data_IF_643649630787
#
_entry.id   IF_643649630787
#
_cell.length_a   1.000
_cell.length_b   1.000
_cell.length_c   1.000
_cell.angle_alpha   90.00
_cell.angle_beta   90.00
_cell.angle_gamma   90.00
#
_symmetry.space_group_name_H-M   'P 1'
#
loop_
_entity.id
_entity.type
_entity.pdbx_description
1 polymer ?
#
# COMPACT_ATOMS: atom_id res chain seq x y z
N UNK A 1 93.97 160.17 145.91
CA UNK A 1 93.76 160.76 147.54
C UNK A 1 92.21 159.87 147.09
N UNK A 2 91.31 159.53 148.37
CA UNK A 2 91.57 159.52 149.64
C UNK A 2 90.70 159.99 150.20
N UNK A 3 89.93 159.92 151.24
CA UNK A 3 89.22 159.90 152.66
C UNK A 3 87.50 160.26 153.01
N UNK A 4 86.93 160.01 153.55
CA UNK A 4 87.33 159.82 155.09
C UNK A 4 85.75 159.29 156.26
N UNK A 5 85.82 159.12 157.14
CA UNK A 5 85.43 158.95 158.50
C UNK A 5 83.61 159.43 159.01
N UNK A 6 83.57 158.44 160.30
CA UNK A 6 82.71 158.98 161.61
C UNK A 6 81.47 159.04 162.15
N UNK A 7 80.79 158.86 163.20
CA UNK A 7 80.22 159.16 164.08
C UNK A 7 78.62 158.88 164.42
N UNK A 8 78.29 158.33 165.78
CA UNK A 8 77.69 158.62 166.73
C UNK A 8 75.48 158.65 166.92
N UNK A 9 75.04 158.17 167.28
CA UNK A 9 73.57 158.02 168.16
C UNK A 9 72.21 158.01 167.81
N UNK A 10 71.37 157.14 168.24
CA UNK A 10 70.13 157.74 168.91
C UNK A 10 68.64 158.55 168.18
N UNK A 11 67.54 157.68 168.17
CA UNK A 11 66.24 157.91 168.95
C UNK A 11 64.89 158.47 168.07
N UNK A 12 63.90 157.79 168.42
CA UNK A 12 62.06 156.93 167.82
C UNK A 12 61.39 158.30 168.03
N UNK A 13 60.57 157.86 167.18
CA UNK A 13 58.50 158.79 167.60
C UNK A 13 58.23 159.32 166.04
N UNK A 14 57.12 159.43 165.52
CA UNK A 14 55.64 159.01 166.01
C UNK A 14 54.78 159.21 164.31
N UNK A 15 53.68 158.23 164.23
CA UNK A 15 52.36 158.70 163.50
C UNK A 15 51.84 158.27 162.36
N UNK A 16 50.32 158.46 162.17
CA UNK A 16 49.31 157.81 161.60
C UNK A 16 49.02 157.16 160.92
N UNK A 17 47.95 156.41 160.10
CA UNK A 17 47.58 154.74 160.81
C UNK A 17 45.95 154.64 159.91
N UNK A 18 45.57 154.81 158.85
CA UNK A 18 43.92 154.34 158.04
C UNK A 18 44.43 153.88 156.68
N UNK A 19 45.53 153.65 156.14
CA UNK A 19 45.86 152.69 155.05
C UNK A 19 45.65 151.36 154.71
N UNK A 20 45.35 150.69 155.93
CA UNK A 20 45.77 149.08 155.81
C UNK A 20 44.50 148.13 155.26
N UNK A 21 43.15 148.71 155.28
CA UNK A 21 42.04 148.06 155.01
C UNK A 21 41.39 148.27 153.47
N UNK A 22 42.15 148.79 152.62
CA UNK A 22 42.06 148.60 151.05
C UNK A 22 42.91 148.04 150.18
N UNK A 23 43.97 147.23 150.61
CA UNK A 23 45.25 146.56 149.81
C UNK A 23 44.65 145.71 150.04
N UNK A 24 43.87 144.61 151.10
CA UNK A 24 43.40 143.80 151.49
C UNK A 24 42.47 143.27 150.30
N UNK A 25 41.69 144.12 150.48
CA UNK A 25 40.47 144.14 149.20
C UNK A 25 40.77 143.57 147.62
N UNK A 26 41.65 144.36 147.08
CA UNK A 26 42.31 144.10 145.69
C UNK A 26 43.39 142.75 145.44
N UNK A 27 43.67 142.41 146.72
CA UNK A 27 44.64 140.82 146.48
C UNK A 27 43.70 140.09 146.10
N UNK A 28 42.33 139.81 147.33
CA UNK A 28 40.80 138.42 147.14
C UNK A 28 40.41 138.62 145.61
N UNK A 29 40.43 139.97 144.86
CA UNK A 29 39.64 139.57 143.57
C UNK A 29 40.56 139.03 142.49
N UNK A 30 42.03 139.25 142.63
CA UNK A 30 43.08 138.66 141.67
C UNK A 30 42.66 137.35 141.74
N UNK A 31 42.95 136.54 143.12
CA UNK A 31 42.72 135.28 143.50
C UNK A 31 41.70 134.72 142.81
N UNK A 32 40.40 135.49 143.16
CA UNK A 32 38.81 134.72 142.63
C UNK A 32 39.24 134.52 140.72
N UNK A 33 39.94 135.20 139.87
CA UNK A 33 39.70 135.47 138.70
C UNK A 33 41.21 134.08 138.46
N UNK A 34 42.01 134.18 139.02
CA UNK A 34 42.84 133.15 138.52
C UNK A 34 42.40 131.52 138.54
N UNK A 35 41.61 131.36 139.76
CA UNK A 35 40.73 130.27 140.09
C UNK A 35 39.67 130.08 138.97
N UNK A 36 39.32 131.02 138.33
CA UNK A 36 37.58 131.08 137.16
C UNK A 36 38.65 130.86 135.96
N UNK A 37 39.75 131.32 135.56
CA UNK A 37 40.39 131.21 134.45
C UNK A 37 41.06 129.35 133.87
N UNK A 38 41.63 129.11 135.04
CA UNK A 38 41.95 127.52 135.07
C UNK A 38 40.96 126.53 135.12
N UNK A 39 39.65 126.91 135.69
CA UNK A 39 38.64 125.87 135.76
C UNK A 39 37.96 126.50 134.05
N UNK A 40 37.84 127.05 133.37
CA UNK A 40 37.61 127.81 131.70
C UNK A 40 38.60 126.56 131.26
N UNK A 41 39.66 126.84 131.49
CA UNK A 41 41.33 125.88 130.31
C UNK A 41 40.89 124.09 130.36
N UNK A 42 40.79 124.19 131.66
CA UNK A 42 40.09 122.43 132.21
C UNK A 42 38.79 121.88 131.42
N UNK A 43 37.72 123.02 131.38
CA UNK A 43 36.34 122.55 130.94
C UNK A 43 36.72 122.26 129.22
N UNK A 44 37.19 123.49 128.74
CA UNK A 44 37.74 123.33 127.58
C UNK A 44 38.48 122.08 126.66
N UNK A 45 39.32 121.87 127.45
CA UNK A 45 40.09 120.40 127.66
C UNK A 45 39.27 119.48 127.49
N UNK A 46 38.30 119.39 128.52
CA UNK A 46 37.17 118.31 128.36
C UNK A 46 36.29 117.96 127.39
N UNK A 47 35.88 119.20 126.95
CA UNK A 47 35.04 119.40 125.39
C UNK A 47 35.66 118.83 124.56
N UNK A 48 36.83 119.13 124.18
CA UNK A 48 37.74 119.08 122.99
C UNK A 48 37.84 117.58 122.90
N UNK A 49 38.34 117.13 124.06
CA UNK A 49 38.33 115.46 124.15
C UNK A 49 37.48 114.83 123.72
N UNK A 50 36.21 114.70 124.30
CA UNK A 50 35.12 114.66 123.81
C UNK A 50 34.65 114.87 122.10
N UNK A 51 34.89 115.68 121.66
CA UNK A 51 34.44 115.87 120.67
C UNK A 51 35.56 114.96 119.69
N UNK A 52 36.43 114.90 120.17
CA UNK A 52 37.60 114.38 118.93
C UNK A 52 37.20 112.65 119.06
N UNK A 53 36.76 111.90 120.31
CA UNK A 53 36.58 110.65 120.42
C UNK A 53 35.16 110.69 119.86
N UNK A 54 33.81 112.07 119.97
CA UNK A 54 32.43 111.32 118.95
C UNK A 54 33.17 111.63 117.34
N UNK A 55 34.17 112.61 117.29
CA UNK A 55 34.48 112.27 115.27
C UNK A 55 35.01 110.50 115.41
N UNK A 56 36.08 110.07 116.20
CA UNK A 56 36.52 108.98 115.94
C UNK A 56 35.66 107.99 115.95
N UNK A 57 34.47 107.70 116.66
CA UNK A 57 33.37 107.03 117.06
C UNK A 57 32.94 106.89 115.42
N UNK A 58 32.79 108.45 115.37
CA UNK A 58 31.78 108.82 113.98
C UNK A 58 32.31 107.59 112.43
N UNK A 59 33.32 108.41 112.09
CA UNK A 59 34.58 107.52 111.93
C UNK A 59 34.67 105.96 111.58
N UNK A 60 34.61 105.31 112.88
CA UNK A 60 34.50 103.96 112.67
C UNK A 60 33.43 103.48 112.12
N UNK A 61 31.74 104.38 112.78
CA UNK A 61 30.47 103.44 112.67
C UNK A 61 30.41 103.96 110.85
N UNK A 62 31.29 105.06 110.35
CA UNK A 62 30.90 105.06 109.04
C UNK A 62 31.89 104.23 107.94
N UNK A 63 32.93 103.72 108.62
CA UNK A 63 33.69 102.58 108.10
C UNK A 63 32.99 100.91 108.26
N UNK A 64 32.41 100.80 109.35
CA UNK A 64 32.09 99.76 109.61
C UNK A 64 30.66 99.81 108.88
N UNK A 65 29.40 100.73 108.32
CA UNK A 65 28.37 100.77 107.42
C UNK A 65 29.38 100.71 106.04
N UNK A 66 30.06 100.81 105.65
CA UNK A 66 30.71 100.85 104.69
C UNK A 66 31.16 99.19 104.15
N UNK A 67 32.09 98.65 105.41
CA UNK A 67 32.07 97.54 105.13
C UNK A 67 30.98 96.31 105.40
N UNK A 68 29.91 96.96 106.15
CA UNK A 68 28.82 95.83 106.22
C UNK A 68 28.02 96.04 104.63
N UNK A 69 27.64 97.70 104.42
CA UNK A 69 27.11 97.44 102.63
C UNK A 69 27.85 96.63 101.68
N UNK A 70 29.06 96.83 102.01
CA UNK A 70 30.45 95.84 100.78
C UNK A 70 29.63 94.43 101.05
N UNK A 71 30.35 93.61 102.49
CA UNK A 71 29.35 92.98 103.11
C UNK A 71 27.99 92.14 102.33
N UNK A 72 26.98 93.89 102.70
CA UNK A 72 25.76 93.19 102.09
C UNK A 72 25.54 92.93 100.56
N UNK A 73 26.37 93.80 99.76
CA UNK A 73 26.72 93.88 98.51
C UNK A 73 26.95 92.64 97.65
N UNK A 74 28.03 92.33 98.98
CA UNK A 74 28.73 90.55 97.72
C UNK A 74 27.75 89.37 98.43
N UNK A 75 27.13 89.63 99.71
CA UNK A 75 25.91 88.59 99.87
C UNK A 75 25.00 88.14 98.79
N UNK A 76 24.77 89.39 98.55
CA UNK A 76 23.53 89.80 96.94
C UNK A 76 24.16 89.03 95.77
N UNK A 77 25.26 89.68 95.54
CA UNK A 77 25.53 88.91 94.26
C UNK A 77 26.04 87.28 94.40
N UNK A 78 26.61 86.99 95.65
CA UNK A 78 26.40 85.61 95.65
C UNK A 78 25.43 84.78 95.55
N UNK A 79 24.13 85.33 96.57
CA UNK A 79 22.83 84.87 95.89
C UNK A 79 22.08 84.93 94.38
N UNK A 80 22.93 86.07 94.20
CA UNK A 80 22.42 85.98 92.97
C UNK A 80 23.25 84.92 91.62
N UNK A 81 24.24 85.09 92.17
CA UNK A 81 25.43 83.56 91.28
C UNK A 81 24.78 82.04 91.94
N UNK A 82 23.99 82.13 92.80
CA UNK A 82 23.76 80.85 93.27
C UNK A 82 22.52 80.53 92.70
N UNK A 83 21.68 81.54 92.70
CA UNK A 83 20.57 81.22 91.71
C UNK A 83 20.70 80.68 90.28
N UNK A 84 21.59 81.78 89.40
CA UNK A 84 21.97 81.44 88.58
C UNK A 84 22.59 79.95 88.41
N UNK A 85 23.37 79.83 89.12
CA UNK A 85 23.82 78.16 89.06
C UNK A 85 22.82 77.51 89.18
N UNK A 86 22.43 77.45 90.22
CA UNK A 86 20.92 75.99 90.54
C UNK A 86 19.78 76.39 89.13
N UNK A 87 19.68 77.56 88.38
CA UNK A 87 18.86 77.87 87.74
C UNK A 87 19.63 76.86 86.08
N UNK A 88 21.40 76.93 86.17
CA UNK A 88 21.48 76.45 85.05
C UNK A 88 22.13 75.07 85.51
N UNK A 89 22.14 74.76 86.32
CA UNK A 89 22.15 72.97 87.14
C UNK A 89 20.98 72.38 86.78
N UNK A 90 19.64 73.04 86.82
CA UNK A 90 18.39 72.61 86.66
C UNK A 90 18.11 72.47 85.07
N UNK A 91 18.11 73.47 84.48
CA UNK A 91 18.47 73.37 83.03
C UNK A 91 19.09 72.12 82.06
N UNK A 92 20.62 72.00 82.63
CA UNK A 92 21.64 70.75 82.64
C UNK A 92 20.89 69.78 82.67
N UNK A 93 20.45 69.76 84.20
CA UNK A 93 19.46 68.23 84.19
C UNK A 93 18.53 67.90 83.57
N UNK A 94 17.66 68.71 83.02
CA UNK A 94 16.54 68.48 82.23
C UNK A 94 16.96 68.36 81.16
N UNK A 95 18.18 68.81 79.78
CA UNK A 95 18.30 68.70 79.22
C UNK A 95 19.09 67.31 79.41
N UNK A 96 19.82 66.60 80.39
CA UNK A 96 20.55 65.16 80.35
C UNK A 96 19.31 64.27 80.41
N UNK A 97 18.26 64.61 81.04
CA UNK A 97 17.09 63.75 81.23
C UNK A 97 16.14 64.04 80.20
N UNK A 98 16.09 64.53 79.11
CA UNK A 98 15.46 64.66 77.75
C UNK A 98 16.58 63.92 76.79
N UNK A 99 17.78 64.03 77.08
CA UNK A 99 18.82 62.92 76.08
C UNK A 99 18.57 61.66 76.72
N UNK A 100 18.12 61.54 78.03
CA UNK A 100 18.63 60.17 78.34
C UNK A 100 17.19 59.92 77.75
N UNK A 101 15.82 60.12 77.96
CA UNK A 101 14.32 59.56 77.28
C UNK A 101 14.81 59.64 75.92
N UNK A 102 15.39 60.46 74.92
CA UNK A 102 15.98 60.16 73.72
C UNK A 102 16.52 58.42 72.93
N UNK A 103 17.79 58.41 74.03
CA UNK A 103 18.05 57.37 74.21
C UNK A 103 17.71 56.29 73.88
N UNK A 104 17.17 56.03 75.18
CA UNK A 104 16.23 55.11 75.22
C UNK A 104 15.10 54.41 74.69
N UNK A 105 14.27 55.95 73.93
CA UNK A 105 13.61 55.49 73.06
C UNK A 105 14.59 55.30 71.52
N UNK A 106 15.06 55.30 71.52
CA UNK A 106 16.35 55.30 70.00
C UNK A 106 16.86 53.69 70.54
N UNK A 107 17.06 53.40 71.36
CA UNK A 107 17.38 51.79 71.98
C UNK A 107 16.29 50.95 71.54
N UNK A 108 15.25 51.60 72.18
CA UNK A 108 14.16 50.09 71.62
C UNK A 108 13.52 50.20 70.41
N UNK A 109 14.15 51.15 69.70
CA UNK A 109 13.75 51.55 67.90
C UNK A 109 15.07 50.59 67.21
N UNK A 110 16.02 50.90 67.93
CA UNK A 110 17.34 49.85 66.94
C UNK A 110 16.75 48.26 67.46
N UNK A 111 16.44 48.00 68.83
CA UNK A 111 15.96 47.08 69.52
C UNK A 111 15.35 45.99 68.62
N UNK A 112 13.89 47.34 68.20
CA UNK A 112 12.79 46.53 66.92
C UNK A 112 13.45 46.25 65.49
N UNK A 113 14.11 47.20 65.35
CA UNK A 113 14.34 47.17 63.74
C UNK A 113 15.18 45.89 63.69
N UNK A 114 15.99 45.66 64.34
CA UNK A 114 17.05 44.12 64.83
C UNK A 114 16.16 43.54 64.70
N UNK A 115 14.94 43.08 65.81
CA UNK A 115 14.07 41.58 65.58
C UNK A 115 13.48 41.69 63.96
N UNK A 116 13.39 42.89 63.57
CA UNK A 116 12.33 42.97 62.14
C UNK A 116 13.45 42.67 61.27
N UNK A 117 14.80 42.71 61.08
CA UNK A 117 15.42 42.25 60.10
C UNK A 117 15.75 40.64 60.67
N UNK A 118 15.65 40.21 61.61
CA UNK A 118 16.19 38.76 61.71
C UNK A 118 14.75 38.34 61.43
N UNK A 119 13.48 38.69 61.77
CA UNK A 119 12.34 38.08 60.88
C UNK A 119 12.28 38.17 58.96
N UNK A 120 13.01 39.21 58.34
CA UNK A 120 12.78 39.33 57.58
C UNK A 120 14.07 38.11 56.87
N UNK A 121 15.00 37.98 57.18
CA UNK A 121 16.08 37.28 56.86
C UNK A 121 15.62 35.56 57.32
N UNK A 122 15.03 35.19 58.20
CA UNK A 122 14.48 34.19 58.10
C UNK A 122 13.43 33.98 57.06
N UNK A 123 12.54 34.93 57.05
CA UNK A 123 11.58 34.98 55.67
C UNK A 123 12.32 34.63 54.16
N UNK A 124 13.22 35.38 54.42
CA UNK A 124 14.05 35.00 52.70
C UNK A 124 14.73 33.80 52.54
N UNK A 125 15.36 33.58 53.69
CA UNK A 125 15.77 31.99 53.98
C UNK A 125 14.93 31.07 54.07
N UNK A 126 13.47 30.77 54.38
CA UNK A 126 12.99 29.92 54.05
C UNK A 126 12.34 30.14 52.65
N UNK A 127 11.90 31.31 51.83
CA UNK A 127 11.95 31.33 50.74
C UNK A 127 12.66 31.15 49.59
N UNK A 128 13.89 31.39 50.21
CA UNK A 128 14.65 30.23 48.78
C UNK A 128 14.88 28.96 49.03
N UNK A 129 14.66 28.26 50.37
CA UNK A 129 14.61 27.00 50.58
C UNK A 129 13.63 26.35 49.71
N UNK A 130 12.27 26.99 49.49
CA UNK A 130 11.38 26.81 48.61
C UNK A 130 10.85 27.18 47.11
N UNK A 131 12.51 28.41 46.60
CA UNK A 131 12.38 28.32 45.94
C UNK A 131 13.01 27.34 44.80
N UNK A 132 14.42 26.82 45.65
CA UNK A 132 15.42 25.55 45.46
C UNK A 132 14.26 24.23 45.39
N UNK A 133 13.29 23.93 46.08
CA UNK A 133 12.60 22.88 46.24
C UNK A 133 11.65 22.80 44.93
N UNK A 134 11.30 23.90 44.23
CA UNK A 134 10.60 23.80 43.39
C UNK A 134 11.10 24.36 42.32
N UNK A 135 12.27 24.86 42.13
CA UNK A 135 13.28 24.52 40.83
C UNK A 135 14.08 22.84 40.74
N UNK A 136 13.97 22.37 41.67
CA UNK A 136 13.78 20.69 41.49
C UNK A 136 12.90 19.97 41.02
N UNK A 137 11.66 19.99 41.42
CA UNK A 137 10.45 19.77 41.16
C UNK A 137 10.12 20.19 39.72
N UNK A 138 10.51 21.35 39.07
CA UNK A 138 10.10 21.63 37.93
C UNK A 138 11.31 20.88 37.02
N UNK A 139 12.67 20.88 37.58
CA UNK A 139 13.59 19.99 36.69
C UNK A 139 13.43 18.96 36.41
N UNK A 140 13.11 17.73 37.35
CA UNK A 140 12.22 16.59 37.01
C UNK A 140 10.76 16.09 36.81
N UNK A 141 9.86 17.17 36.65
CA UNK A 141 9.04 17.25 35.56
C UNK A 141 9.37 17.36 34.45
N UNK A 142 10.20 18.61 34.10
CA UNK A 142 10.74 18.49 32.50
C UNK A 142 11.59 17.46 31.84
N UNK A 143 12.08 16.64 32.89
CA UNK A 143 13.01 15.25 32.43
C UNK A 143 11.77 14.32 32.02
N UNK A 144 10.83 14.12 32.90
CA UNK A 144 9.69 13.11 32.66
C UNK A 144 8.84 13.34 31.82
N UNK A 145 8.51 14.83 31.51
CA UNK A 145 7.93 15.01 30.36
C UNK A 145 8.13 14.91 28.90
N UNK A 146 10.08 15.48 29.22
CA UNK A 146 10.75 14.94 27.87
C UNK A 146 10.80 13.77 27.05
N UNK A 147 11.11 12.54 28.08
CA UNK A 147 10.89 11.36 28.41
C UNK A 147 9.25 10.85 27.37
N UNK A 148 8.20 11.20 28.09
CA UNK A 148 6.76 11.18 27.61
C UNK A 148 6.94 11.23 26.01
N UNK A 149 7.45 12.74 25.72
CA UNK A 149 7.12 13.27 24.37
C UNK A 149 8.26 12.31 23.51
N UNK A 150 9.41 11.52 23.77
CA UNK A 150 10.26 10.88 23.12
C UNK A 150 9.43 9.81 22.96
N UNK A 151 8.70 9.26 23.85
CA UNK A 151 8.68 7.85 23.65
C UNK A 151 7.34 8.09 22.80
N UNK A 152 6.27 9.33 23.01
CA UNK A 152 5.27 9.38 21.97
C UNK A 152 5.61 9.44 20.75
N UNK A 153 6.83 10.04 20.07
CA UNK A 153 7.69 10.66 18.77
C UNK A 153 7.80 9.17 18.05
N UNK A 154 7.60 7.97 19.20
CA UNK A 154 9.00 6.86 18.48
C UNK A 154 7.84 6.23 18.21
N UNK A 155 6.56 6.05 18.73
CA UNK A 155 5.42 5.58 19.15
C UNK A 155 4.52 6.09 17.86
N UNK A 156 4.49 7.52 16.85
CA UNK A 156 4.29 7.81 16.40
C UNK A 156 4.58 7.22 15.32
N UNK A 157 6.24 7.45 15.14
CA UNK A 157 6.70 7.05 14.07
C UNK A 157 6.32 5.66 13.38
N UNK A 158 6.19 4.59 14.73
CA UNK A 158 5.89 3.14 14.59
C UNK A 158 4.74 3.17 13.93
N UNK A 159 3.52 3.92 14.52
CA UNK A 159 2.30 3.63 13.92
C UNK A 159 1.73 4.41 12.51
N UNK A 160 2.68 5.06 12.46
CA UNK A 160 2.93 5.83 10.59
C UNK A 160 3.64 4.81 9.54
N UNK A 161 4.58 4.36 10.28
CA UNK A 161 5.12 3.30 9.44
C UNK A 161 4.04 2.02 8.94
N UNK A 162 3.30 1.28 10.05
CA UNK A 162 2.58 0.52 10.04
C UNK A 162 1.14 0.90 9.15
N UNK A 163 0.86 1.75 8.90
CA UNK A 163 -0.26 2.60 8.81
C UNK A 163 0.66 2.50 6.93
N UNK A 164 1.25 3.09 6.67
CA UNK A 164 2.06 2.89 5.40
C UNK A 164 1.88 1.89 4.77
N UNK A 165 2.45 0.62 5.42
CA UNK A 165 2.47 -0.83 4.96
C UNK A 165 0.96 -1.15 4.60
N UNK A 166 -0.06 -0.89 5.90
CA UNK A 166 -1.12 -1.49 5.68
C UNK A 166 -1.79 -0.83 4.63
N UNK A 167 -1.33 0.76 4.52
CA UNK A 167 -1.67 0.87 3.10
C UNK A 167 -1.47 0.15 1.22
N UNK A 168 -0.25 -0.06 1.58
CA UNK A 168 0.34 -0.84 0.56
C UNK A 168 -0.29 -2.23 0.17
N UNK A 169 -0.55 -2.73 1.80
CA UNK A 169 -1.00 -3.58 1.54
C UNK A 169 -2.54 -3.94 1.16
N UNK A 170 -3.42 -3.21 1.36
CA UNK A 170 -4.82 -2.77 0.85
C UNK A 170 -5.00 -2.32 -0.72
N UNK A 171 -3.96 -1.27 -1.23
CA UNK A 171 -3.67 -1.11 -2.95
C UNK A 171 -3.28 -2.67 -3.31
N UNK A 172 -2.22 -3.18 -3.28
CA UNK A 172 -1.83 -4.60 -3.67
C UNK A 172 -3.05 -5.51 -3.65
N UNK A 173 -3.97 -5.57 -2.82
CA UNK A 173 -5.23 -6.33 -2.75
C UNK A 173 -6.62 -5.75 -3.62
N UNK A 174 -6.71 -4.60 -3.77
CA UNK A 174 -7.39 -3.78 -4.64
C UNK A 174 -7.15 -4.26 -6.24
N UNK A 175 -5.80 -4.17 -6.78
CA UNK A 175 -5.15 -4.19 -7.62
C UNK A 175 -5.44 -5.65 -8.10
N UNK A 176 -5.01 -7.00 -7.37
CA UNK A 176 -5.34 -8.40 -7.60
C UNK A 176 -7.02 -8.37 -7.51
N UNK A 177 -7.65 -7.81 -6.49
CA UNK A 177 -9.28 -7.89 -6.94
C UNK A 177 -9.78 -7.32 -8.28
N UNK A 178 -9.35 -6.59 -8.35
CA UNK A 178 -10.08 -6.19 -10.02
C UNK A 178 -8.81 -6.55 -11.02
N UNK A 179 -7.77 -7.35 -11.07
CA UNK A 179 -7.28 -7.84 -12.06
C UNK A 179 -8.09 -9.15 -12.05
N UNK A 180 -8.76 -9.77 -11.03
CA UNK A 180 -9.49 -10.95 -10.79
C UNK A 180 -10.64 -10.50 -11.45
N UNK A 181 -11.30 -9.68 -11.21
CA UNK A 181 -12.61 -8.99 -11.88
C UNK A 181 -12.64 -9.07 -13.35
N UNK A 182 -11.60 -8.70 -13.93
CA UNK A 182 -10.96 -8.47 -15.40
C UNK A 182 -10.93 -10.04 -16.16
N UNK A 183 -10.23 -10.91 -15.39
CA UNK A 183 -10.21 -12.24 -15.49
C UNK A 183 -11.55 -13.19 -15.26
N UNK A 184 -12.43 -13.01 -14.83
CA UNK A 184 -13.82 -12.93 -14.97
C UNK A 184 -14.63 -12.80 -15.74
N UNK A 185 -14.48 -11.57 -15.82
CA UNK A 185 -14.81 -10.92 -17.13
C UNK A 185 -14.71 -11.18 -18.44
N UNK A 186 -13.33 -11.77 -18.86
CA UNK A 186 -12.72 -11.93 -20.04
C UNK A 186 -13.56 -13.53 -20.33
N UNK A 187 -12.82 -14.34 -19.49
CA UNK A 187 -13.56 -15.85 -19.10
C UNK A 187 -15.13 -15.87 -19.43
N UNK A 188 -16.00 -15.12 -19.11
CA UNK A 188 -16.97 -15.29 -19.16
C UNK A 188 -17.65 -14.56 -21.11
N UNK A 189 -16.91 -13.54 -21.30
CA UNK A 189 -16.65 -13.64 -22.90
C UNK A 189 -16.50 -14.44 -23.75
N UNK A 190 -15.41 -15.41 -23.07
CA UNK A 190 -14.40 -16.25 -24.15
C UNK A 190 -16.09 -17.82 -23.86
N UNK A 191 -16.40 -17.73 -22.75
CA UNK A 191 -17.90 -18.87 -22.30
C UNK A 191 -18.95 -18.68 -23.23
N UNK A 192 -18.99 -17.29 -23.72
CA UNK A 192 -20.23 -16.80 -24.82
C UNK A 192 -19.60 -17.07 -26.51
N UNK A 193 -18.72 -17.07 -26.45
CA UNK A 193 -18.04 -17.32 -27.91
C UNK A 193 -17.93 -18.78 -28.04
N UNK A 194 -17.42 -19.45 -26.75
CA UNK A 194 -17.44 -21.23 -27.13
C UNK A 194 -19.08 -21.31 -27.44
N UNK A 195 -19.96 -20.72 -26.26
CA UNK A 195 -21.42 -21.02 -26.52
C UNK A 195 -22.04 -20.99 -28.17
N UNK A 196 -21.60 -19.91 -28.58
CA UNK A 196 -21.65 -19.29 -29.88
C UNK A 196 -21.49 -20.55 -30.83
N UNK A 197 -19.76 -20.62 -30.81
CA UNK A 197 -19.05 -21.80 -31.86
C UNK A 197 -20.12 -23.20 -31.57
N UNK A 198 -20.25 -23.79 -30.54
CA UNK A 198 -20.88 -24.97 -30.19
C UNK A 198 -22.35 -24.55 -31.02
N UNK A 199 -23.57 -23.44 -30.65
CA UNK A 199 -24.48 -23.81 -31.39
C UNK A 199 -24.38 -23.71 -33.25
N UNK A 200 -23.15 -23.07 -33.76
CA UNK A 200 -23.05 -23.22 -35.14
C UNK A 200 -22.69 -24.63 -35.56
N UNK A 201 -21.93 -25.15 -34.78
CA UNK A 201 -21.19 -26.60 -35.18
C UNK A 201 -22.75 -27.47 -35.11
N UNK A 202 -23.32 -27.35 -34.15
CA UNK A 202 -24.91 -28.24 -34.41
C UNK A 202 -25.62 -27.98 -34.90
N UNK A 203 -26.13 -26.38 -35.28
CA UNK A 203 -26.77 -26.35 -36.65
C UNK A 203 -26.11 -26.46 -37.90
N UNK A 204 -25.14 -26.50 -38.22
CA UNK A 204 -24.13 -27.49 -39.35
C UNK A 204 -24.36 -28.70 -39.18
N UNK A 205 -24.00 -29.52 -38.43
CA UNK A 205 -24.17 -30.99 -38.00
C UNK A 205 -26.07 -31.42 -38.10
N UNK A 206 -26.80 -30.59 -38.26
CA UNK A 206 -27.79 -31.28 -38.41
C UNK A 206 -28.24 -30.97 -39.74
N UNK A 207 -27.79 -29.54 -40.49
CA UNK A 207 -27.85 -29.42 -41.81
C UNK A 207 -27.31 -30.28 -42.26
N UNK A 208 -25.89 -31.46 -41.90
CA UNK A 208 -25.24 -32.19 -42.91
C UNK A 208 -26.27 -33.59 -42.45
N UNK A 209 -26.65 -34.01 -41.60
CA UNK A 209 -27.11 -34.82 -41.31
C UNK A 209 -28.83 -35.72 -41.84
N UNK A 210 -29.42 -33.86 -42.14
CA UNK A 210 -30.44 -33.80 -43.60
C UNK A 210 -30.10 -34.14 -44.49
N UNK A 211 -29.03 -33.69 -45.23
CA UNK A 211 -28.19 -33.84 -46.48
C UNK A 211 -27.94 -35.46 -46.77
N UNK A 212 -27.57 -36.36 -45.81
CA UNK A 212 -27.03 -37.35 -45.74
C UNK A 212 -28.26 -38.34 -45.85
N UNK A 213 -29.43 -37.73 -44.79
CA UNK A 213 -30.85 -38.58 -45.21
C UNK A 213 -31.32 -38.51 -46.73
N UNK A 214 -31.19 -37.27 -47.40
CA UNK A 214 -31.75 -37.18 -48.53
C UNK A 214 -30.72 -37.36 -49.30
N UNK A 215 -29.24 -37.76 -49.42
CA UNK A 215 -28.65 -38.56 -50.05
C UNK A 215 -29.11 -40.46 -49.85
N UNK A 216 -29.53 -40.62 -48.84
CA UNK A 216 -29.10 -42.11 -48.88
C UNK A 216 -30.51 -42.61 -49.15
N UNK A 217 -31.72 -41.24 -49.22
CA UNK A 217 -33.40 -41.92 -49.89
C UNK A 217 -32.75 -41.59 -51.08
N UNK A 218 -31.69 -40.95 -52.30
CA UNK A 218 -31.86 -41.06 -53.19
C UNK A 218 -30.93 -42.36 -53.97
N UNK A 219 -29.80 -42.81 -53.40
CA UNK A 219 -29.27 -43.71 -53.54
C UNK A 219 -30.07 -44.87 -53.57
N UNK A 220 -30.89 -45.16 -52.20
CA UNK A 220 -32.24 -46.54 -52.22
C UNK A 220 -32.73 -46.14 -53.61
N UNK A 221 -33.43 -45.16 -54.10
CA UNK A 221 -34.44 -44.68 -55.19
C UNK A 221 -33.09 -45.25 -56.15
N UNK A 222 -32.60 -44.77 -56.63
CA UNK A 222 -31.49 -44.88 -57.56
C UNK A 222 -31.53 -46.40 -58.06
N UNK A 223 -30.77 -47.35 -56.43
CA UNK A 223 -30.45 -48.53 -56.87
C UNK A 223 -31.76 -49.51 -57.31
N UNK A 224 -33.06 -48.82 -56.76
CA UNK A 224 -34.43 -49.43 -57.26
C UNK A 224 -34.49 -49.51 -58.55
N UNK A 225 -34.55 -48.49 -59.44
CA UNK A 225 -34.35 -48.17 -60.20
C UNK A 225 -33.38 -48.65 -61.45
N UNK A 226 -32.16 -48.84 -61.37
CA UNK A 226 -31.08 -49.49 -61.58
C UNK A 226 -31.26 -51.27 -61.53
N UNK A 227 -32.01 -51.75 -60.61
CA UNK A 227 -32.41 -53.34 -60.57
C UNK A 227 -33.64 -53.49 -61.44
N UNK A 228 -34.64 -52.53 -61.58
CA UNK A 228 -35.73 -52.71 -62.30
C UNK A 228 -35.11 -52.74 -63.72
N UNK A 229 -34.43 -51.86 -64.23
CA UNK A 229 -34.05 -51.54 -65.52
C UNK A 229 -33.33 -53.03 -65.86
N UNK A 230 -32.35 -53.49 -65.04
CA UNK A 230 -31.79 -54.60 -65.50
C UNK A 230 -32.13 -55.67 -65.46
N UNK A 231 -33.49 -55.81 -64.57
CA UNK A 231 -34.13 -56.84 -64.62
C UNK A 231 -35.02 -56.32 -66.10
N UNK A 232 -36.03 -55.52 -66.84
CA UNK A 232 -36.07 -55.68 -68.17
C UNK A 232 -34.84 -56.10 -68.77
N UNK A 233 -33.49 -55.70 -69.24
CA UNK A 233 -32.53 -56.03 -70.02
C UNK A 233 -32.64 -57.43 -70.22
N UNK A 234 -32.48 -57.86 -68.97
CA UNK A 234 -32.71 -59.29 -68.59
C UNK A 234 -33.65 -60.48 -69.48
N UNK A 235 -35.16 -59.67 -68.68
CA UNK A 235 -36.22 -60.11 -69.52
C UNK A 235 -35.96 -60.44 -70.96
N UNK A 236 -35.60 -59.03 -71.70
CA UNK A 236 -35.82 -59.07 -73.22
C UNK A 236 -34.55 -59.90 -73.81
N UNK A 237 -33.24 -59.89 -73.29
CA UNK A 237 -31.90 -60.94 -73.60
C UNK A 237 -33.12 -62.11 -73.63
N UNK A 238 -33.63 -62.82 -72.79
CA UNK A 238 -33.95 -63.75 -72.44
C UNK A 238 -35.35 -64.52 -73.65
N UNK A 239 -35.95 -63.41 -74.11
CA UNK A 239 -37.19 -63.21 -74.78
C UNK A 239 -36.54 -63.60 -76.14
N UNK A 240 -35.34 -62.83 -76.48
CA UNK A 240 -34.82 -62.73 -77.98
C UNK A 240 -34.09 -64.15 -78.27
N UNK A 241 -33.34 -64.47 -77.09
CA UNK A 241 -32.36 -65.91 -76.91
C UNK A 241 -33.84 -66.75 -77.69
N UNK A 242 -34.92 -67.08 -76.97
CA UNK A 242 -36.19 -68.08 -76.90
C UNK A 242 -36.44 -67.91 -78.62
N UNK A 243 -36.79 -66.49 -79.23
CA UNK A 243 -37.00 -66.03 -80.24
C UNK A 243 -36.34 -66.66 -81.57
N UNK A 244 -34.55 -66.67 -81.46
CA UNK A 244 -33.85 -66.75 -82.01
C UNK A 244 -33.68 -68.29 -82.51
N UNK A 245 -33.42 -68.97 -81.21
CA UNK A 245 -33.41 -70.68 -81.21
C UNK A 245 -34.97 -70.73 -82.06
N UNK A 246 -35.66 -70.59 -81.84
CA UNK A 246 -37.05 -70.83 -82.22
C UNK A 246 -36.86 -70.82 -83.86
N UNK A 247 -36.53 -69.49 -84.36
CA UNK A 247 -36.51 -69.54 -85.68
C UNK A 247 -35.16 -70.98 -86.11
N UNK A 248 -33.98 -70.58 -85.23
CA UNK A 248 -32.99 -71.21 -85.84
C UNK A 248 -33.38 -73.19 -85.98
N UNK A 249 -34.16 -73.66 -85.46
CA UNK A 249 -34.67 -74.69 -85.11
C UNK A 249 -35.27 -74.73 -86.59
N UNK A 250 -36.42 -73.83 -87.08
CA UNK A 250 -37.32 -74.03 -87.95
C UNK A 250 -36.25 -74.68 -89.28
N UNK A 251 -35.26 -73.66 -89.59
CA UNK A 251 -34.26 -73.85 -90.71
C UNK A 251 -33.26 -75.31 -90.53
N UNK A 252 -32.89 -76.02 -89.53
CA UNK A 252 -32.14 -76.67 -89.61
C UNK A 252 -32.96 -77.86 -88.84
N UNK A 253 -34.16 -78.13 -88.41
CA UNK A 253 -34.83 -79.37 -88.05
C UNK A 253 -35.28 -80.22 -88.56
N UNK A 254 -34.80 -80.23 -89.59
CA UNK A 254 -35.31 -81.69 -90.75
C UNK A 254 -34.37 -82.63 -91.38
N UNK A 255 -33.06 -82.24 -90.61
CA UNK A 255 -31.74 -83.13 -91.17
C UNK A 255 -31.55 -84.38 -89.87
N UNK A 256 -30.67 -85.52 -90.37
CA UNK A 256 -30.81 -86.20 -89.31
C UNK A 256 -29.18 -86.09 -88.61
N UNK A 257 -28.43 -84.90 -89.08
CA UNK A 257 -27.17 -84.71 -89.18
C UNK A 257 -27.21 -83.61 -87.63
N UNK A 258 -27.68 -83.07 -87.75
CA UNK A 258 -28.24 -81.52 -86.49
C UNK A 258 -28.93 -82.11 -85.30
N UNK A 259 -28.69 -81.94 -83.98
CA UNK A 259 -29.31 -82.21 -82.91
C UNK A 259 -29.23 -81.03 -81.94
N UNK A 260 -30.80 -80.61 -81.61
CA UNK A 260 -31.10 -79.84 -80.75
C UNK A 260 -30.74 -80.22 -79.12
N UNK A 261 -30.10 -79.29 -78.32
CA UNK A 261 -29.94 -80.16 -77.07
C UNK A 261 -30.56 -78.77 -75.88
N UNK A 262 -31.38 -78.15 -76.11
CA UNK A 262 -32.00 -77.09 -75.26
C UNK A 262 -31.94 -75.63 -76.13
N UNK A 263 -30.50 -75.20 -76.02
CA UNK A 263 -30.19 -73.70 -76.27
C UNK A 263 -29.30 -73.73 -76.94
N UNK A 264 -29.04 -75.02 -77.46
CA UNK A 264 -27.83 -75.42 -78.71
C UNK A 264 -27.34 -75.92 -79.88
N UNK A 265 -27.12 -75.57 -80.96
CA UNK A 265 -26.88 -76.68 -81.89
C UNK A 265 -26.24 -77.45 -81.79
N UNK A 266 -26.00 -79.19 -82.22
CA UNK A 266 -24.79 -79.87 -82.17
C UNK A 266 -24.45 -80.47 -83.62
N UNK A 267 -23.29 -80.30 -84.21
CA UNK A 267 -23.21 -80.51 -85.37
C UNK A 267 -21.89 -81.60 -85.39
N UNK A 268 -21.51 -82.94 -85.94
CA UNK A 268 -21.22 -83.69 -85.72
C UNK A 268 -19.85 -83.23 -86.55
N UNK A 269 -18.25 -83.42 -86.00
CA UNK A 269 -17.30 -83.02 -87.02
C UNK A 269 -16.71 -83.44 -88.24
N UNK A 270 -17.62 -84.96 -88.22
CA UNK A 270 -17.12 -85.60 -89.53
C UNK A 270 -17.99 -84.76 -90.43
N UNK A 271 -19.35 -84.10 -90.54
CA UNK A 271 -20.00 -83.86 -91.39
C UNK A 271 -18.87 -82.40 -92.00
N UNK A 272 -18.78 -81.23 -90.81
CA UNK A 272 -17.94 -80.23 -90.85
C UNK A 272 -16.51 -80.39 -91.80
N UNK A 273 -15.85 -81.42 -91.20
CA UNK A 273 -14.08 -81.55 -91.28
C UNK A 273 -14.00 -83.31 -91.95
N UNK A 274 -12.84 -83.16 -92.51
CA UNK A 274 -12.21 -84.25 -92.33
C UNK A 274 -11.13 -84.86 -91.37
N UNK A 275 -11.48 -86.11 -91.37
CA UNK A 275 -10.65 -86.62 -90.20
C UNK A 275 -9.19 -86.38 -89.38
N UNK A 276 -9.20 -85.97 -88.03
CA UNK A 276 -7.72 -85.16 -87.94
C UNK A 276 -7.75 -83.98 -88.37
N UNK A 277 -8.57 -83.11 -89.35
CA UNK A 277 -8.29 -82.00 -89.72
C UNK A 277 -9.31 -81.03 -89.16
N UNK A 278 -8.57 -79.73 -89.49
CA UNK A 278 -9.59 -78.35 -89.16
C UNK A 278 -10.29 -77.53 -90.79
N UNK A 279 -9.49 -77.69 -91.77
CA UNK A 279 -10.23 -77.58 -92.72
C UNK A 279 -12.02 -78.33 -92.87
N UNK A 280 -12.73 -76.85 -93.58
CA UNK A 280 -13.84 -77.36 -93.45
C UNK A 280 -14.18 -78.10 -95.24
N UNK A 281 -14.94 -79.26 -95.01
CA UNK A 281 -15.53 -80.05 -96.45
C UNK A 281 -16.37 -79.16 -97.50
N UNK A 282 -16.86 -79.41 -98.32
CA UNK A 282 -17.61 -78.67 -99.33
C UNK A 282 -19.19 -78.90 -98.79
N UNK A 283 -19.58 -80.44 -98.13
CA UNK A 283 -20.38 -80.10 -97.41
C UNK A 283 -21.01 -79.01 -96.25
N UNK A 284 -19.65 -79.47 -95.82
CA UNK A 284 -19.85 -78.34 -94.10
C UNK A 284 -19.91 -76.83 -94.71
N UNK A 285 -19.41 -76.49 -95.33
CA UNK A 285 -19.40 -74.82 -96.07
C UNK A 285 -21.10 -74.80 -96.74
N UNK A 286 -21.24 -75.73 -97.39
CA UNK A 286 -22.96 -75.63 -97.97
C UNK A 286 -23.94 -75.43 -96.58
N UNK A 287 -23.69 -76.34 -95.38
CA UNK A 287 -24.37 -76.39 -94.25
C UNK A 287 -24.58 -74.86 -93.26
N UNK A 288 -23.35 -74.47 -93.02
CA UNK A 288 -22.59 -73.53 -92.33
C UNK A 288 -22.91 -72.11 -92.94
N UNK A 289 -23.16 -72.37 -94.64
CA UNK A 289 -23.53 -71.09 -95.44
C UNK A 289 -25.12 -71.05 -94.94
N UNK A 290 -25.95 -71.48 -94.80
CA UNK A 290 -26.89 -71.63 -94.51
C UNK A 290 -27.35 -71.16 -92.87
N UNK A 291 -26.69 -71.66 -92.22
CA UNK A 291 -26.62 -71.27 -90.68
C UNK A 291 -26.30 -69.87 -90.82
N UNK A 292 -25.16 -69.21 -91.83
CA UNK A 292 -24.93 -67.99 -91.70
C UNK A 292 -25.21 -66.61 -92.20
N UNK A 293 -26.60 -67.40 -93.20
CA UNK A 293 -27.83 -66.37 -94.13
C UNK A 293 -28.82 -66.34 -92.31
N UNK A 294 -28.73 -67.50 -92.06
CA UNK A 294 -30.11 -67.50 -90.77
C UNK A 294 -29.68 -66.28 -89.72
N UNK A 295 -28.02 -66.39 -89.55
CA UNK A 295 -27.70 -65.98 -88.33
C UNK A 295 -27.57 -64.33 -88.84
N UNK A 296 -27.02 -64.09 -89.89
CA UNK A 296 -27.42 -62.70 -90.12
C UNK A 296 -28.97 -61.70 -90.01
N UNK A 297 -29.85 -62.52 -90.81
CA UNK A 297 -30.74 -62.35 -90.90
C UNK A 297 -31.65 -62.23 -89.69
N UNK A 298 -31.42 -62.86 -88.50
CA UNK A 298 -32.11 -63.49 -86.77
C UNK A 298 -31.07 -61.87 -86.76
N UNK A 299 -29.78 -61.52 -86.45
CA UNK A 299 -28.82 -60.59 -86.16
C UNK A 299 -29.46 -59.15 -86.71
N UNK A 300 -29.79 -59.12 -87.14
CA UNK A 300 -30.45 -57.86 -87.52
C UNK A 300 -32.24 -57.11 -86.74
N UNK A 301 -32.52 -58.74 -86.23
CA UNK A 301 -33.45 -57.89 -85.32
C UNK A 301 -33.32 -58.18 -84.10
N UNK A 302 -32.14 -58.21 -82.89
CA UNK A 302 -31.62 -57.72 -82.07
C UNK A 302 -31.18 -56.72 -81.51
N UNK A 303 -31.51 -55.85 -80.89
CA UNK A 303 -31.25 -54.14 -80.67
C UNK A 303 -29.76 -54.46 -80.18
N UNK A 304 -28.65 -53.44 -80.78
CA UNK A 304 -27.59 -52.82 -80.51
C UNK A 304 -26.91 -53.27 -79.02
N UNK A 305 -28.36 -52.74 -78.25
CA UNK A 305 -27.94 -52.36 -77.07
C UNK A 305 -27.95 -53.56 -76.07
N UNK A 306 -28.08 -54.60 -76.85
CA UNK A 306 -28.40 -55.97 -76.26
C UNK A 306 -26.63 -56.63 -76.57
N UNK A 307 -25.85 -56.67 -75.61
CA UNK A 307 -24.36 -57.56 -75.99
C UNK A 307 -24.12 -58.76 -76.01
N UNK A 308 -25.09 -59.75 -77.01
CA UNK A 308 -25.20 -61.04 -77.41
C UNK A 308 -23.61 -61.21 -77.87
N UNK A 309 -23.78 -62.56 -77.90
CA UNK A 309 -22.58 -63.13 -79.07
C UNK A 309 -23.22 -64.35 -79.13
N UNK A 310 -22.64 -65.32 -80.54
CA UNK A 310 -22.67 -66.71 -80.64
C UNK A 310 -21.64 -67.21 -80.71
N UNK A 311 -21.39 -67.91 -79.41
CA UNK A 311 -20.11 -69.19 -79.07
C UNK A 311 -20.18 -69.98 -80.07
N UNK A 312 -18.66 -70.21 -80.57
CA UNK A 312 -18.95 -71.79 -81.28
C UNK A 312 -18.10 -72.84 -80.83
N UNK A 313 -18.15 -73.89 -80.23
CA UNK A 313 -17.53 -74.62 -78.87
C UNK A 313 -17.21 -75.92 -79.95
N UNK A 314 -15.76 -75.89 -79.88
CA UNK A 314 -15.30 -77.62 -80.20
C UNK A 314 -14.77 -78.12 -79.73
N UNK A 315 -15.05 -79.50 -79.63
CA UNK A 315 -14.93 -80.60 -79.08
C UNK A 315 -14.29 -81.58 -79.64
N UNK A 316 -13.60 -82.55 -79.00
CA UNK A 316 -12.63 -84.07 -79.32
C UNK A 316 -13.58 -85.23 -78.62
N UNK A 317 -13.07 -86.04 -79.05
CA UNK A 317 -13.06 -87.37 -78.68
C UNK A 317 -11.35 -87.63 -77.78
N UNK A 318 -12.08 -88.15 -76.98
CA UNK A 318 -10.49 -88.66 -75.88
C UNK A 318 -9.55 -89.40 -76.31
N UNK A 319 -9.10 -89.59 -77.65
CA UNK A 319 -8.18 -90.44 -78.67
C UNK A 319 -7.26 -88.97 -79.05
N UNK A 320 -6.22 -89.45 -77.99
CA UNK A 320 -5.05 -87.94 -78.38
C UNK A 320 -4.87 -88.02 -79.72
N UNK A 321 -4.87 -86.54 -80.47
CA UNK A 321 -4.34 -86.43 -81.82
C UNK A 321 -2.78 -85.74 -81.56
N UNK A 322 -1.70 -86.40 -81.95
CA UNK A 322 -0.57 -85.63 -82.05
C UNK A 322 -0.04 -85.46 -83.48
N UNK A 323 -0.11 -84.34 -84.11
CA UNK A 323 0.29 -84.19 -85.51
C UNK A 323 1.45 -83.43 -85.94
N UNK A 324 1.77 -83.19 -87.40
CA UNK A 324 2.16 -81.69 -87.40
C UNK A 324 1.59 -80.45 -87.52
N UNK A 325 0.24 -80.55 -87.37
CA UNK A 325 -0.68 -79.25 -87.28
C UNK A 325 -1.23 -78.88 -85.66
N UNK A 326 -1.30 -80.37 -85.33
CA UNK A 326 -1.89 -79.60 -83.69
C UNK A 326 -0.95 -80.81 -82.75
N UNK A 327 -0.75 -80.07 -81.99
CA UNK A 327 0.26 -80.90 -80.64
C UNK A 327 -1.25 -81.75 -79.99
N UNK A 328 -2.53 -80.99 -79.70
CA UNK A 328 -3.22 -81.68 -78.71
C UNK A 328 -5.00 -81.36 -79.28
N UNK A 329 -5.39 -81.87 -78.60
CA UNK A 329 -6.96 -82.04 -78.80
C UNK A 329 -7.24 -80.58 -78.33
N UNK A 330 -6.71 -80.21 -77.87
CA UNK A 330 -6.87 -78.71 -77.12
C UNK A 330 -7.24 -77.33 -78.23
N UNK A 331 -5.80 -77.98 -79.27
CA UNK A 331 -5.52 -77.26 -80.36
C UNK A 331 -6.72 -77.33 -82.00
N UNK A 332 -6.35 -78.69 -81.89
CA UNK A 332 -7.59 -79.64 -82.64
C UNK A 332 -9.08 -78.73 -82.41
N UNK A 333 -9.74 -78.75 -81.34
CA UNK A 333 -11.10 -77.67 -81.16
C UNK A 333 -10.93 -76.75 -81.01
N UNK A 334 -9.94 -76.08 -81.23
CA UNK A 334 -9.82 -74.45 -81.07
C UNK A 334 -10.25 -73.88 -82.60
N UNK A 335 -8.95 -74.73 -83.16
CA UNK A 335 -8.85 -74.74 -84.88
C UNK A 335 -9.86 -74.98 -85.32
N UNK A 336 -11.31 -75.60 -84.99
CA UNK A 336 -12.04 -76.53 -85.86
C UNK A 336 -12.76 -74.94 -85.54
N UNK A 337 -13.21 -75.05 -84.24
CA UNK A 337 -14.32 -73.34 -83.80
C UNK A 337 -13.77 -72.34 -84.92
N UNK A 338 -12.08 -72.08 -84.91
CA UNK A 338 -12.34 -70.68 -85.38
C UNK A 338 -12.28 -71.18 -86.75
N UNK A 339 -12.33 -71.98 -87.44
CA UNK A 339 -12.56 -72.29 -88.87
C UNK A 339 -13.71 -72.19 -89.15
N UNK A 340 -14.44 -72.44 -88.48
CA UNK A 340 -16.30 -72.37 -88.20
C UNK A 340 -16.35 -70.80 -88.17
N UNK A 341 -15.86 -69.69 -87.07
CA UNK A 341 -16.44 -68.78 -86.84
C UNK A 341 -15.88 -67.87 -88.22
N UNK A 342 -14.53 -67.89 -88.82
CA UNK A 342 -13.71 -67.88 -90.26
C UNK A 342 -14.65 -67.93 -90.99
N UNK A 343 -15.35 -69.02 -91.40
CA UNK A 343 -16.02 -68.97 -92.34
C UNK A 343 -17.34 -68.25 -92.75
N UNK A 344 -18.34 -68.50 -91.27
CA UNK A 344 -19.19 -67.77 -90.48
C UNK A 344 -19.01 -66.12 -91.13
N UNK A 345 -17.95 -65.64 -90.80
CA UNK A 345 -17.48 -64.15 -91.12
C UNK A 345 -17.40 -63.77 -92.85
N UNK A 346 -16.84 -64.82 -92.67
CA UNK A 346 -16.58 -65.25 -94.98
C UNK A 346 -18.40 -65.11 -95.56
N UNK A 347 -19.07 -65.38 -94.59
CA UNK A 347 -20.95 -65.55 -95.32
C UNK A 347 -21.29 -64.53 -94.36
N UNK A 348 -20.77 -63.01 -93.90
CA UNK A 348 -21.27 -62.02 -93.61
C UNK A 348 -21.77 -61.71 -92.32
N UNK A 349 -21.49 -62.49 -91.08
CA UNK A 349 -21.97 -62.53 -89.72
C UNK A 349 -21.25 -61.62 -89.12
N UNK A 350 -21.44 -60.62 -88.78
CA UNK A 350 -20.20 -59.84 -87.55
C UNK A 350 -19.21 -60.38 -86.83
N UNK A 351 -18.16 -60.10 -86.83
CA UNK A 351 -17.32 -60.68 -86.47
C UNK A 351 -17.39 -59.94 -85.08
N UNK A 352 -17.41 -59.37 -84.27
CA UNK A 352 -17.95 -58.79 -82.92
C UNK A 352 -19.50 -59.86 -82.14
N UNK A 353 -19.95 -60.44 -83.38
CA UNK A 353 -21.25 -60.84 -82.74
C UNK A 353 -20.34 -63.18 -82.38
N UNK A 354 -19.42 -62.97 -82.69
CA UNK A 354 -18.72 -64.18 -82.42
C UNK A 354 -17.62 -64.75 -81.38
N UNK A 355 -17.71 -66.22 -80.86
CA UNK A 355 -16.72 -66.19 -80.46
C UNK A 355 -16.09 -67.49 -80.75
N UNK A 356 -15.06 -68.16 -80.88
CA UNK A 356 -14.73 -69.14 -80.55
C UNK A 356 -14.08 -69.83 -79.67
N UNK A 357 -14.37 -71.14 -78.83
CA UNK A 357 -13.92 -71.39 -77.75
C UNK A 357 -13.47 -72.77 -78.16
N UNK A 358 -12.51 -73.67 -77.97
CA UNK A 358 -11.78 -75.10 -77.79
C UNK A 358 -12.06 -75.31 -76.39
N UNK A 359 -12.61 -77.15 -76.62
CA UNK A 359 -13.21 -77.98 -75.34
C UNK A 359 -12.39 -78.91 -74.71
N UNK A 360 -11.48 -79.33 -76.16
CA UNK A 360 -11.09 -80.65 -76.02
C UNK A 360 -11.47 -81.64 -75.67
N UNK A 361 -10.70 -82.75 -75.05
CA UNK A 361 -11.74 -83.74 -74.57
C UNK A 361 -12.88 -83.33 -73.13
N UNK A 362 -12.78 -82.64 -72.93
CA UNK A 362 -13.22 -82.00 -71.23
C UNK A 362 -14.59 -81.88 -71.07
N UNK A 363 -15.32 -81.89 -72.36
CA UNK A 363 -16.51 -82.17 -72.29
C UNK A 363 -17.30 -83.00 -72.91
N UNK A 364 -17.39 -84.33 -72.56
CA UNK A 364 -17.83 -85.40 -73.03
C UNK A 364 -19.20 -85.31 -73.21
N UNK A 365 -20.57 -85.66 -74.40
CA UNK A 365 -21.31 -85.74 -74.41
C UNK A 365 -22.00 -86.96 -74.22
N UNK A 366 -21.18 -87.90 -74.15
CA UNK A 366 -21.03 -89.74 -74.09
C UNK A 366 -19.72 -90.12 -73.29
N UNK A 367 -19.76 -90.44 -72.18
CA UNK A 367 -18.57 -90.81 -71.35
C UNK A 367 -18.32 -92.52 -71.32
N UNK A 368 -19.06 -93.28 -72.71
CA UNK A 368 -18.37 -94.48 -73.09
C UNK A 368 -17.25 -94.77 -73.95
N UNK A 369 -16.88 -95.55 -74.06
CA UNK A 369 -16.01 -95.59 -74.64
C UNK A 369 -15.58 -96.81 -75.95
N UNK A 370 -16.34 -96.35 -77.07
CA UNK A 370 -16.64 -97.29 -78.18
C UNK A 370 -16.74 -96.02 -79.05
N UNK A 371 -17.12 -96.41 -80.65
CA UNK A 371 -16.88 -95.38 -81.95
C UNK A 371 -17.67 -94.83 -82.00
N UNK A 372 -19.50 -95.10 -81.03
CA UNK A 372 -20.45 -94.44 -81.22
C UNK A 372 -20.37 -93.18 -80.10
N UNK A 373 -19.84 -93.21 -78.67
CA UNK A 373 -19.82 -91.84 -78.44
C UNK A 373 -18.49 -91.45 -78.31
N UNK A 374 -17.18 -91.82 -79.29
CA UNK A 374 -16.23 -91.00 -79.84
C UNK A 374 -16.93 -89.73 -80.95
N UNK A 375 -17.81 -90.35 -81.80
CA UNK A 375 -18.02 -89.87 -83.12
C UNK A 375 -19.34 -88.80 -82.49
N UNK A 376 -19.74 -88.99 -81.28
CA UNK A 376 -21.04 -88.33 -80.51
C UNK A 376 -19.77 -87.06 -80.17
N UNK A 377 -18.73 -87.36 -79.13
CA UNK A 377 -18.24 -86.50 -78.58
C UNK A 377 -17.29 -85.64 -79.73
N UNK A 378 -17.01 -85.44 -80.69
CA UNK A 378 -16.33 -85.23 -81.67
C UNK A 378 -17.34 -84.25 -81.96
N UNK A 379 -17.56 -82.85 -81.92
CA UNK A 379 -18.33 -81.91 -82.49
C UNK A 379 -18.11 -80.60 -82.37
N UNK A 380 -19.15 -79.69 -83.06
CA UNK A 380 -19.28 -78.61 -83.14
C UNK A 380 -20.58 -77.77 -82.10
N UNK A 381 -20.61 -77.21 -81.14
CA UNK A 381 -21.85 -76.54 -80.68
C UNK A 381 -21.62 -75.19 -80.92
N UNK A 382 -22.56 -74.56 -81.17
CA UNK A 382 -23.53 -73.09 -81.31
C UNK A 382 -24.20 -72.82 -79.96
N UNK A 383 -23.82 -72.01 -79.38
CA UNK A 383 -24.63 -70.99 -78.29
C UNK A 383 -24.84 -69.95 -78.38
N UNK A 384 -25.88 -69.06 -77.78
CA UNK A 384 -25.86 -67.74 -77.59
C UNK A 384 -25.68 -67.41 -76.50
N UNK A 385 -24.84 -66.51 -75.82
CA UNK A 385 -24.55 -66.34 -74.51
C UNK A 385 -24.61 -64.37 -74.46
N UNK A 386 -24.32 -63.80 -73.20
CA UNK A 386 -24.03 -62.48 -73.06
C UNK A 386 -22.59 -62.41 -73.28
N UNK A 387 -21.67 -61.41 -73.79
CA UNK A 387 -20.64 -61.07 -73.90
C UNK A 387 -19.40 -60.81 -72.36
#
# INVERSE_FOLDING_TARGET
MIGLSRRRNRDVNTWPGFVDALATLLMVIIFLLMIFVIAQVYLGAALSGRDEALSDLTAQVNELTNLLSLERGNNQRMELELTQLTTELSNTADQRDDLRARAATLADQLAAAELSTDEIEQKLLAALASLEDKEAELTELRETTGEKITDQETRIGELSALLASRAAELEEQKNLSDEAKAQVAALNQQMLALRQQLARIEAALETSERENEEKDAQIVNLGNRLNAALATKVAELQRYRSEFFGRLREVLGDRQDIRVVGDRFVFQSEVLFGSGEAELGEEGKDQLAKLGETLTTIAADIPDDIDWVMRVDGHTDKVPIRNLQFASNWELSAARAISVVKFLIDQGVPPNRLVAAGFGEYQPLDNRDDEIAYRRNRRIEFKITER
#
